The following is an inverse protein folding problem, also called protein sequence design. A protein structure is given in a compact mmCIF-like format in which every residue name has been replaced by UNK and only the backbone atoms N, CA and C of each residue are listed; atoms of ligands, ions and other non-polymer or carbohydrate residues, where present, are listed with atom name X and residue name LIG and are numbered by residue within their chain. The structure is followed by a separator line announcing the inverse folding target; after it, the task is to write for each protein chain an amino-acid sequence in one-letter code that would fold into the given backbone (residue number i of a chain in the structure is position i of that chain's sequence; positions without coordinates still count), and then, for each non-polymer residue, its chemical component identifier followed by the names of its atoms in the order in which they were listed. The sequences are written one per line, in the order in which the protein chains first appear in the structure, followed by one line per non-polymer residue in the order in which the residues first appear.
data_IF_871305187227
#
_entry.id   IF_871305187227
#
_cell.length_a   1.000
_cell.length_b   1.000
_cell.length_c   1.000
_cell.angle_alpha   90.00
_cell.angle_beta   90.00
_cell.angle_gamma   90.00
#
_symmetry.space_group_name_H-M   'P 1'
#
loop_
_entity.id
_entity.type
_entity.pdbx_description
1 polymer ?
#
# COMPACT_ATOMS: atom_id res chain seq x y z
N UNK A 1 25.10 -10.54 38.42
CA UNK A 1 23.88 -8.72 39.03
C UNK A 1 24.32 -8.20 37.05
N UNK A 2 25.44 -7.40 37.32
CA UNK A 2 25.35 -6.42 35.64
C UNK A 2 24.37 -7.17 34.88
N UNK A 3 24.79 -7.96 34.11
CA UNK A 3 24.36 -9.17 33.08
C UNK A 3 22.51 -8.91 32.97
N UNK A 4 22.41 -9.28 33.83
CA UNK A 4 20.73 -9.49 34.81
C UNK A 4 20.06 -7.76 34.30
N UNK A 5 20.58 -7.28 35.20
CA UNK A 5 20.48 -5.50 35.36
C UNK A 5 20.05 -4.86 33.69
N UNK A 6 21.45 -5.24 32.99
CA UNK A 6 21.07 -4.76 31.35
C UNK A 6 20.51 -5.71 30.73
N UNK A 7 20.03 -6.69 30.51
CA UNK A 7 18.73 -7.65 29.55
C UNK A 7 17.53 -6.88 30.43
N UNK A 8 17.16 -6.40 31.84
CA UNK A 8 15.77 -5.76 31.54
C UNK A 8 15.76 -4.72 31.52
N UNK A 9 17.14 -3.83 31.61
CA UNK A 9 16.84 -2.45 30.87
C UNK A 9 16.42 -2.32 29.44
N UNK A 10 16.87 -3.45 28.51
CA UNK A 10 17.07 -3.38 26.83
C UNK A 10 15.35 -3.59 26.64
N UNK A 11 15.20 -4.52 27.92
CA UNK A 11 13.45 -5.15 27.82
C UNK A 11 12.44 -3.88 28.18
N UNK A 12 12.64 -3.22 28.89
CA UNK A 12 11.87 -1.96 29.64
C UNK A 12 12.11 -0.40 28.11
N UNK A 13 13.28 -0.83 27.44
CA UNK A 13 13.54 0.42 26.27
C UNK A 13 12.17 -0.13 25.12
N UNK A 14 12.30 -0.83 25.06
CA UNK A 14 11.84 -2.09 23.49
C UNK A 14 9.96 -1.80 24.31
N UNK A 15 9.31 -1.94 25.31
CA UNK A 15 8.24 -1.74 26.14
C UNK A 15 7.72 -0.28 25.52
N UNK A 16 8.08 0.84 26.04
CA UNK A 16 7.88 2.32 25.73
C UNK A 16 7.97 2.51 23.93
N UNK A 17 8.49 1.92 22.96
CA UNK A 17 8.46 1.83 21.64
C UNK A 17 7.18 1.26 21.22
N UNK A 18 6.55 0.25 21.62
CA UNK A 18 5.14 -0.52 21.31
C UNK A 18 3.79 0.41 21.54
N UNK A 19 4.04 1.59 22.85
CA UNK A 19 2.29 1.84 23.20
C UNK A 19 2.48 3.15 22.87
N UNK A 20 3.97 3.76 21.52
CA UNK A 20 4.25 4.88 21.24
C UNK A 20 3.45 4.88 19.45
N UNK A 21 2.85 3.92 19.29
CA UNK A 21 2.26 3.89 17.55
C UNK A 21 1.26 4.97 17.22
N UNK A 22 0.31 5.21 18.45
CA UNK A 22 -1.09 6.00 18.50
C UNK A 22 -1.68 5.24 17.74
N UNK A 23 -2.04 3.82 17.88
CA UNK A 23 -3.06 3.09 17.79
C UNK A 23 -4.62 2.59 18.63
N UNK A 24 -5.56 2.50 17.82
CA UNK A 24 -5.93 2.42 16.81
C UNK A 24 -6.16 3.79 15.97
N UNK A 25 -5.32 4.41 15.20
CA UNK A 25 -5.14 5.56 14.18
C UNK A 25 -6.35 6.03 14.06
N UNK A 26 -6.61 7.57 14.39
CA UNK A 26 -8.28 8.23 13.88
C UNK A 26 -8.16 7.73 12.72
N UNK A 27 -8.99 7.08 12.08
CA UNK A 27 -9.40 6.58 10.56
C UNK A 27 -11.47 6.21 10.92
N UNK A 28 -11.69 6.67 10.22
CA UNK A 28 -13.29 6.30 9.89
C UNK A 28 -13.40 5.35 8.29
N UNK A 29 -14.51 4.55 8.32
CA UNK A 29 -14.89 4.01 7.28
C UNK A 29 -14.59 5.28 5.81
N UNK A 30 -14.91 6.18 5.97
CA UNK A 30 -14.91 7.05 4.75
C UNK A 30 -13.53 6.87 4.09
N UNK A 31 -12.53 6.87 5.29
CA UNK A 31 -11.15 7.05 4.44
C UNK A 31 -10.96 6.03 3.77
N UNK A 32 -11.51 4.88 3.38
CA UNK A 32 -11.00 3.94 2.99
C UNK A 32 -11.90 3.65 1.66
N UNK A 33 -12.77 4.73 1.42
CA UNK A 33 -13.85 4.88 -0.12
C UNK A 33 -12.73 5.71 -0.65
N UNK A 34 -11.86 4.76 -1.79
CA UNK A 34 -11.42 5.41 -2.88
C UNK A 34 -11.73 5.19 -3.93
N UNK A 35 -11.34 6.84 -4.85
CA UNK A 35 -12.07 6.18 -6.15
C UNK A 35 -11.22 5.17 -6.82
N UNK A 36 -12.06 5.14 -7.93
CA UNK A 36 -11.43 3.52 -8.90
C UNK A 36 -12.86 2.78 -8.87
N UNK A 37 -11.93 1.09 -9.11
CA UNK A 37 -12.90 0.37 -9.15
C UNK A 37 -13.19 -0.33 -7.95
N UNK A 38 -14.32 -0.73 -7.94
CA UNK A 38 -14.48 -1.07 -6.28
C UNK A 38 -14.65 -2.96 -6.51
N UNK A 39 -14.56 -3.62 -4.95
CA UNK A 39 -14.48 -4.63 -5.21
C UNK A 39 -16.11 -5.21 -5.54
N UNK A 40 -16.47 -6.65 -6.72
CA UNK A 40 -17.31 -6.90 -6.93
C UNK A 40 -18.10 -5.81 -8.11
N UNK A 41 -17.25 -4.94 -8.70
CA UNK A 41 -17.66 -4.01 -9.46
C UNK A 41 -16.99 -4.22 -10.79
N UNK A 42 -16.38 -5.14 -11.10
CA UNK A 42 -15.67 -5.45 -12.60
C UNK A 42 -16.85 -6.63 -12.83
N UNK A 43 -16.76 -6.94 -14.39
CA UNK A 43 -17.69 -8.19 -14.96
C UNK A 43 -16.58 -8.26 -15.82
N UNK A 44 -15.48 -7.49 -16.31
CA UNK A 44 -14.44 -7.65 -17.78
C UNK A 44 -13.20 -8.25 -16.85
N UNK A 45 -12.59 -9.18 -17.97
CA UNK A 45 -11.64 -9.74 -17.20
C UNK A 45 -10.47 -9.19 -17.31
N UNK A 46 -9.41 -9.28 -16.28
CA UNK A 46 -8.53 -8.36 -15.99
C UNK A 46 -7.61 -8.32 -16.75
N UNK A 47 -7.03 -7.44 -17.67
CA UNK A 47 -5.79 -8.03 -18.50
C UNK A 47 -4.58 -7.28 -18.25
N UNK A 48 -3.65 -8.00 -18.40
CA UNK A 48 -2.01 -7.14 -18.09
C UNK A 48 -1.93 -5.54 -19.03
N UNK A 49 -1.92 -4.45 -18.23
CA UNK A 49 -1.56 -3.30 -18.73
C UNK A 49 -0.49 -3.35 -20.00
N UNK A 50 0.40 -4.11 -20.12
CA UNK A 50 1.40 -4.35 -21.48
C UNK A 50 0.49 -4.81 -22.60
N UNK A 51 -0.85 -5.38 -22.62
CA UNK A 51 -1.24 -5.08 -23.74
C UNK A 51 -1.59 -3.81 -24.04
N UNK A 52 -1.91 -2.95 -23.54
CA UNK A 52 -2.29 -1.52 -23.73
C UNK A 52 -0.73 -1.02 -24.21
N UNK A 53 0.06 -1.27 -24.23
CA UNK A 53 1.59 -0.85 -24.20
C UNK A 53 2.11 -1.15 -26.16
N UNK A 54 1.45 -2.11 -26.41
CA UNK A 54 1.08 -1.85 -28.07
C UNK A 54 0.90 -1.34 -28.77
N UNK A 55 -0.49 -0.18 -28.54
CA UNK A 55 -1.05 1.30 -28.74
C UNK A 55 -0.75 2.32 -28.44
N UNK A 56 -0.13 2.03 -26.84
CA UNK A 56 0.03 3.49 -25.96
C UNK A 56 1.57 4.01 -25.76
N UNK A 57 2.20 3.05 -26.16
CA UNK A 57 3.96 2.92 -25.60
C UNK A 57 4.63 3.99 -27.58
N UNK A 58 6.05 4.18 -26.56
CA UNK A 58 6.97 4.58 -27.87
C UNK A 58 6.41 5.56 -29.17
N UNK A 59 5.33 6.74 -28.34
CA UNK A 59 5.69 7.70 -28.67
C UNK A 59 5.78 9.09 -27.89
N UNK A 60 5.82 10.08 -28.29
CA UNK A 60 5.84 11.82 -27.47
C UNK A 60 4.85 11.72 -26.66
N UNK A 61 4.81 12.27 -24.96
CA UNK A 61 4.03 11.66 -24.21
C UNK A 61 2.62 10.76 -24.33
N UNK A 62 3.14 9.40 -24.36
CA UNK A 62 2.94 7.91 -24.12
C UNK A 62 2.08 7.76 -23.32
N UNK A 63 0.65 7.56 -22.74
CA UNK A 63 -0.09 7.44 -21.38
C UNK A 63 0.53 6.65 -20.54
N UNK A 64 1.54 5.58 -21.31
CA UNK A 64 2.54 4.59 -19.94
C UNK A 64 3.12 5.05 -19.62
N UNK A 65 3.90 6.22 -19.44
CA UNK A 65 5.05 6.60 -19.46
C UNK A 65 4.40 7.45 -17.64
N UNK A 66 3.22 7.95 -17.68
CA UNK A 66 2.40 8.70 -17.13
C UNK A 66 1.64 7.85 -16.10
N UNK A 67 1.02 6.52 -16.55
CA UNK A 67 0.46 5.90 -15.98
C UNK A 67 0.93 5.02 -14.73
N UNK A 68 2.10 4.40 -15.28
CA UNK A 68 2.78 3.10 -14.25
C UNK A 68 4.05 3.90 -13.28
N UNK A 69 3.88 5.34 -12.96
CA UNK A 69 4.30 5.64 -11.84
C UNK A 69 3.10 6.40 -10.84
N UNK A 70 2.08 6.15 -11.29
CA UNK A 70 0.65 6.26 -10.78
C UNK A 70 0.33 5.19 -9.33
N UNK A 71 -0.23 5.75 -8.33
CA UNK A 71 -0.85 4.45 -7.32
C UNK A 71 -1.88 3.71 -7.83
N UNK A 72 -2.43 3.90 -8.72
CA UNK A 72 -3.33 3.00 -9.44
C UNK A 72 -2.97 1.89 -10.28
N UNK A 73 -1.48 1.74 -10.34
CA UNK A 73 -0.63 1.49 -11.67
C UNK A 73 0.54 0.46 -10.75
N UNK A 74 0.53 1.06 -9.32
CA UNK A 74 1.13 0.01 -8.28
C UNK A 74 -0.01 -0.36 -7.59
N UNK A 75 -1.19 -0.46 -6.91
CA UNK A 75 -2.02 -1.13 -6.28
C UNK A 75 -2.01 -2.13 -5.86
N UNK A 76 -1.64 -3.21 -7.11
CA UNK A 76 -1.27 -4.89 -6.81
C UNK A 76 -0.20 -4.94 -6.34
N UNK A 77 1.28 -4.05 -5.87
CA UNK A 77 2.29 -4.30 -5.41
C UNK A 77 2.28 -3.40 -3.64
N UNK A 78 0.95 -2.63 -3.39
CA UNK A 78 0.88 -1.91 -1.76
C UNK A 78 -0.22 -3.00 -1.29
N UNK A 79 0.71 -3.60 0.00
CA UNK A 79 -0.46 -4.43 0.72
C UNK A 79 -1.59 -3.35 1.55
N UNK A 80 -1.32 -2.27 1.43
CA UNK A 80 -2.58 -1.95 2.22
C UNK A 80 -3.67 -1.97 0.57
N UNK A 81 -3.47 -1.77 -0.45
CA UNK A 81 -4.20 -1.88 -1.59
C UNK A 81 -4.94 -3.19 -1.72
N UNK A 82 -3.71 -3.94 -1.61
CA UNK A 82 -4.04 -5.44 -1.84
C UNK A 82 -4.98 -6.28 -0.64
N UNK A 83 -5.06 -5.46 0.68
CA UNK A 83 -6.18 -5.82 1.49
C UNK A 83 -7.32 -5.48 1.59
N UNK A 84 -7.72 -4.23 -0.06
CA UNK A 84 -8.69 -3.91 0.03
C UNK A 84 -9.66 -4.76 -1.24
N UNK A 85 -8.98 -5.64 -1.97
CA UNK A 85 -9.61 -6.39 -2.98
C UNK A 85 -10.02 -7.89 -2.33
#
# INVERSE_FOLDING_TARGET
MIRSMLVLAILIWAQGALSAQGLPIPTTLEDWAQPGTQPNTIIEPIIAGSACNLCHSAFNNAPVDRWKTTIMAQAGRDPLFHACL
#
